data_IF_997733472317
#
_entry.id   IF_997733472317
#
_cell.length_a   1.000
_cell.length_b   1.000
_cell.length_c   1.000
_cell.angle_alpha   90.00
_cell.angle_beta   90.00
_cell.angle_gamma   90.00
#
_symmetry.space_group_name_H-M   'P 1'
#
loop_
_entity.id
_entity.type
_entity.pdbx_description
1 polymer ?
#
# COMPACT_ATOMS: atom_id res chain seq x y z
N UNK A 1 11.74 7.16 2.44
CA UNK A 1 12.92 7.69 1.23
C UNK A 1 12.12 8.67 0.06
N UNK A 2 13.15 9.64 -0.10
CA UNK A 2 12.67 10.75 -1.10
C UNK A 2 12.40 11.46 -0.19
N UNK A 3 11.67 11.95 0.28
CA UNK A 3 11.25 12.97 1.44
C UNK A 3 11.59 14.65 1.25
N UNK A 4 13.27 14.38 0.54
CA UNK A 4 13.63 15.39 1.00
C UNK A 4 14.35 15.78 -0.63
N UNK A 5 13.78 15.33 -1.48
CA UNK A 5 13.73 15.16 -2.80
C UNK A 5 13.52 16.69 -3.65
N UNK A 6 13.90 17.62 -4.14
CA UNK A 6 13.58 18.91 -4.31
C UNK A 6 13.05 19.00 -5.81
N UNK A 7 12.74 17.92 -6.30
CA UNK A 7 11.61 18.22 -7.45
C UNK A 7 11.17 16.50 -7.84
N UNK A 8 9.91 15.97 -7.05
CA UNK A 8 9.68 14.33 -7.33
C UNK A 8 8.13 14.82 -8.36
N UNK A 9 7.77 13.86 -9.25
CA UNK A 9 7.18 13.88 -10.24
C UNK A 9 6.00 13.87 -9.28
N UNK A 10 5.05 14.98 -9.83
CA UNK A 10 3.03 14.84 -9.60
C UNK A 10 2.60 14.44 -9.71
N UNK A 11 1.77 13.66 -9.16
CA UNK A 11 0.68 12.57 -9.73
C UNK A 11 -0.70 13.11 -9.75
N UNK A 12 -0.59 14.10 -8.62
CA UNK A 12 -2.02 14.43 -8.27
C UNK A 12 -3.20 15.67 -9.57
N UNK A 13 -4.06 15.08 -9.88
CA UNK A 13 -5.08 15.20 -10.96
C UNK A 13 -5.98 16.50 -10.40
N UNK A 14 -6.70 17.24 -11.01
CA UNK A 14 -7.90 17.69 -10.55
C UNK A 14 -8.75 16.38 -9.86
N UNK A 15 -9.17 15.60 -10.36
CA UNK A 15 -10.03 14.90 -10.33
C UNK A 15 -9.85 14.33 -8.11
N UNK A 16 -8.67 13.87 -8.22
CA UNK A 16 -7.93 13.65 -6.66
C UNK A 16 -8.82 14.87 -5.60
N UNK A 17 -9.04 16.31 -6.05
CA UNK A 17 -9.50 17.53 -5.45
C UNK A 17 -10.46 17.38 -5.26
N UNK A 18 -11.64 17.15 -6.05
CA UNK A 18 -12.78 17.16 -6.42
C UNK A 18 -13.39 15.88 -5.78
N UNK A 19 -12.67 14.80 -5.29
CA UNK A 19 -13.38 13.57 -4.46
C UNK A 19 -12.86 13.74 -2.79
N UNK A 20 -13.85 14.32 -2.33
CA UNK A 20 -13.65 14.20 -0.69
C UNK A 20 -13.14 12.97 0.09
N UNK A 21 -12.40 13.23 0.94
CA UNK A 21 -11.80 12.49 1.91
C UNK A 21 -13.12 12.17 2.90
N UNK A 22 -13.98 10.56 2.75
CA UNK A 22 -14.49 10.22 3.48
C UNK A 22 -13.76 9.42 4.65
N UNK A 23 -13.38 9.58 5.93
CA UNK A 23 -13.08 8.45 6.98
C UNK A 23 -13.63 6.69 6.94
N UNK A 24 -14.42 6.65 6.53
CA UNK A 24 -14.80 5.24 6.66
C UNK A 24 -13.91 4.83 5.86
N UNK A 25 -13.54 4.97 4.66
CA UNK A 25 -13.08 4.13 3.68
C UNK A 25 -11.16 3.65 4.48
N UNK A 26 -11.18 4.14 5.70
CA UNK A 26 -9.57 3.69 6.14
C UNK A 26 -10.23 1.86 6.77
N UNK A 27 -11.43 1.92 6.55
CA UNK A 27 -11.41 0.32 7.32
C UNK A 27 -10.98 -0.66 5.47
N UNK A 28 -11.88 -0.43 4.85
CA UNK A 28 -11.53 -1.29 3.62
C UNK A 28 -10.06 -1.09 2.96
N UNK A 29 -9.18 -0.33 3.33
CA UNK A 29 -7.85 0.23 2.87
C UNK A 29 -6.92 -1.04 3.84
N UNK A 30 -7.64 -0.82 5.46
CA UNK A 30 -6.54 -1.83 6.61
C UNK A 30 -7.03 -3.34 6.38
N UNK A 31 -8.00 -3.19 6.14
CA UNK A 31 -8.59 -5.31 5.23
C UNK A 31 -7.81 -5.65 4.06
N UNK A 32 -7.57 -4.67 3.38
CA UNK A 32 -6.22 -4.59 2.23
C UNK A 32 -4.91 -5.46 2.92
N UNK A 33 -4.45 -4.34 3.55
CA UNK A 33 -3.10 -4.78 4.63
C UNK A 33 -3.54 -5.94 4.90
N UNK A 34 -4.41 -6.33 6.15
CA UNK A 34 -4.69 -7.77 6.50
C UNK A 34 -4.63 -8.96 5.63
N UNK A 35 -5.46 -8.50 4.48
CA UNK A 35 -5.40 -9.82 3.17
C UNK A 35 -3.89 -9.98 2.94
N UNK A 36 -2.85 -9.64 2.59
CA UNK A 36 -1.81 -9.53 2.26
C UNK A 36 -0.90 -10.95 2.96
N UNK A 37 -1.33 -10.69 4.77
CA UNK A 37 -0.94 -11.83 5.52
C UNK A 37 -1.35 -12.66 5.26
N UNK A 38 -2.96 -13.20 5.42
CA UNK A 38 -3.94 -13.80 5.65
C UNK A 38 -3.13 -15.01 4.44
N UNK A 39 -3.04 -14.47 3.03
CA UNK A 39 -2.22 -14.84 2.10
C UNK A 39 -1.06 -16.05 1.97
N UNK A 40 -0.28 -15.53 3.48
CA UNK A 40 1.06 -16.37 3.84
C UNK A 40 0.49 -17.39 4.95
N UNK A 41 -0.97 -17.07 5.72
CA UNK A 41 -1.07 -18.12 7.00
C UNK A 41 -1.86 -19.21 6.26
N UNK A 42 -2.62 -19.22 5.09
CA UNK A 42 -3.28 -20.33 4.45
C UNK A 42 -2.56 -21.51 4.21
N UNK A 43 -0.76 -21.12 4.04
CA UNK A 43 -0.05 -22.01 3.49
C UNK A 43 0.22 -23.08 4.71
N UNK A 44 0.21 -24.19 4.76
CA UNK A 44 0.36 -25.21 5.76
C UNK A 44 1.82 -26.18 5.50
N UNK A 45 2.53 -26.23 4.16
CA UNK A 45 3.56 -26.64 3.93
C UNK A 45 4.39 -25.61 3.82
N UNK A 46 5.83 -25.82 4.74
CA UNK A 46 7.00 -24.82 5.00
C UNK A 46 7.45 -25.11 3.59
N UNK A 47 7.54 -25.47 2.42
CA UNK A 47 8.58 -24.97 0.98
C UNK A 47 7.84 -24.22 0.46
N UNK A 48 6.01 -24.92 0.54
CA UNK A 48 4.85 -23.48 -0.53
C UNK A 48 5.42 -21.94 0.29
N UNK A 49 5.18 -22.18 1.71
CA UNK A 49 5.42 -20.75 2.77
C UNK A 49 6.87 -20.12 2.19
N UNK A 50 8.00 -20.78 2.49
CA UNK A 50 8.99 -19.87 1.67
C UNK A 50 9.19 -19.66 0.94
N UNK A 51 8.76 -20.62 -0.81
CA UNK A 51 8.62 -19.79 -1.72
C UNK A 51 7.90 -18.96 -1.89
N UNK A 52 6.85 -18.38 -1.33
CA UNK A 52 5.64 -17.28 -0.99
C UNK A 52 6.09 -16.49 -0.50
N UNK A 53 6.99 -16.34 0.66
CA UNK A 53 7.74 -15.45 1.23
C UNK A 53 9.08 -15.11 0.15
N UNK A 54 9.61 -15.72 -0.37
CA UNK A 54 10.82 -15.40 -1.20
C UNK A 54 9.91 -13.95 -2.43
N UNK A 55 8.86 -14.49 -2.92
CA UNK A 55 8.25 -14.10 -3.77
C UNK A 55 7.83 -12.78 -3.57
N UNK A 56 7.64 -12.37 -2.43
CA UNK A 56 7.05 -11.26 -1.57
C UNK A 56 8.06 -10.20 -1.46
N UNK A 57 9.33 -11.40 -0.72
CA UNK A 57 10.33 -10.11 -0.64
C UNK A 57 10.76 -9.68 -1.90
N UNK A 58 11.07 -10.24 -3.07
CA UNK A 58 11.41 -9.98 -4.40
C UNK A 58 10.67 -8.85 -4.97
N UNK A 59 9.04 -8.83 -4.78
CA UNK A 59 8.61 -7.41 -4.98
C UNK A 59 8.65 -6.66 -4.44
N UNK A 60 9.28 -6.27 -2.85
CA UNK A 60 9.32 -5.64 -1.65
C UNK A 60 10.79 -4.87 -2.37
N UNK A 61 11.91 -5.91 -2.79
CA UNK A 61 13.11 -5.66 -3.41
C UNK A 61 13.12 -4.60 -4.69
N UNK A 62 12.37 -4.97 -5.80
CA UNK A 62 12.29 -4.57 -6.18
C UNK A 62 11.46 -3.26 -6.58
N UNK A 63 10.36 -3.08 -5.55
CA UNK A 63 9.66 -1.69 -5.27
C UNK A 63 10.94 -0.65 -4.96
N UNK A 64 11.73 -1.06 -3.80
CA UNK A 64 12.90 -0.38 -3.57
C UNK A 64 13.70 0.55 -4.61
N UNK A 65 14.08 -0.08 -5.81
CA UNK A 65 14.79 0.96 -7.06
C UNK A 65 14.11 1.62 -7.58
N UNK A 66 12.60 1.08 -7.91
CA UNK A 66 11.77 1.86 -8.54
C UNK A 66 11.44 3.34 -8.11
N UNK A 67 10.97 2.95 -6.67
CA UNK A 67 10.81 4.23 -5.97
C UNK A 67 12.05 5.01 -5.50
N UNK A 68 13.51 4.86 -6.16
CA UNK A 68 14.24 5.34 -5.54
C UNK A 68 14.50 6.18 -7.06
N UNK A 69 14.72 5.36 -7.94
CA UNK A 69 15.32 6.36 -9.24
C UNK A 69 13.79 6.89 -9.96
N UNK A 70 12.54 6.75 -9.44
CA UNK A 70 11.25 7.25 -10.22
C UNK A 70 10.24 7.64 -9.10
N UNK A 71 10.90 8.65 -7.72
CA UNK A 71 10.19 9.46 -6.96
C UNK A 71 8.77 10.16 -7.25
N UNK A 72 7.68 9.16 -6.94
CA UNK A 72 6.45 10.16 -7.62
C UNK A 72 5.53 10.13 -6.18
N UNK A 73 5.30 11.78 -6.23
CA UNK A 73 4.64 12.36 -4.98
C UNK A 73 3.30 12.91 -4.89
N UNK A 74 2.33 12.29 -4.32
CA UNK A 74 0.86 12.73 -4.52
C UNK A 74 0.35 13.72 -3.42
N UNK A 75 0.00 14.13 -3.73
CA UNK A 75 -0.85 15.47 -2.29
C UNK A 75 -2.45 14.38 -2.51
N UNK A 76 -2.01 14.46 -0.62
CA UNK A 76 -3.27 13.90 0.15
C UNK A 76 -4.06 14.84 0.79
N UNK A 77 -4.96 15.19 1.41
CA UNK A 77 -6.02 15.55 2.09
C UNK A 77 -6.26 14.53 2.89
N UNK A 78 -5.47 15.54 4.48
CA UNK A 78 -5.19 14.96 5.95
C UNK A 78 -6.75 14.88 6.50
N UNK A 79 -6.97 13.59 7.20
CA UNK A 79 -8.31 13.66 8.04
C UNK A 79 -8.41 14.96 9.38
N UNK A 80 -9.22 15.78 9.44
CA UNK A 80 -9.01 16.91 10.72
C UNK A 80 -10.04 16.10 11.75
N UNK A 81 -10.61 15.22 11.32
CA UNK A 81 -12.04 15.25 12.45
C UNK A 81 -11.26 14.05 13.51
N UNK A 82 -11.82 14.41 14.80
CA UNK A 82 -11.71 14.26 15.75
C UNK A 82 -12.64 12.48 16.68
N UNK A 83 -13.25 12.40 15.53
CA UNK A 83 -14.03 10.46 15.82
C UNK A 83 -12.77 9.64 15.38
N UNK A 84 -13.25 8.45 15.59
CA UNK A 84 -12.48 7.08 15.96
C UNK A 84 -11.45 6.93 13.90
N UNK A 85 -12.35 6.97 13.34
CA UNK A 85 -12.27 6.52 12.23
C UNK A 85 -11.55 7.82 11.59
N UNK A 86 -11.42 9.31 11.41
CA UNK A 86 -10.53 10.16 11.37
C UNK A 86 -9.40 10.30 12.07
N UNK A 87 -9.04 9.74 13.00
CA UNK A 87 -7.91 9.47 14.00
C UNK A 87 -7.11 8.61 13.50
N UNK A 88 -7.82 7.37 13.03
CA UNK A 88 -7.66 6.23 12.47
C UNK A 88 -7.07 6.63 11.07
N UNK A 89 -7.33 7.55 10.32
CA UNK A 89 -6.99 7.58 8.74
C UNK A 89 -6.12 8.63 8.99
N UNK A 90 -6.26 9.61 9.49
CA UNK A 90 -4.92 10.27 10.22
C UNK A 90 -3.95 9.48 10.53
N UNK A 91 -3.69 8.58 11.21
CA UNK A 91 -2.78 8.12 11.77
C UNK A 91 -2.07 7.24 10.47
N UNK A 92 -2.53 6.59 9.79
CA UNK A 92 -2.51 6.27 8.66
C UNK A 92 -1.84 6.64 7.39
N UNK A 93 -2.13 7.90 7.33
CA UNK A 93 -1.47 8.92 6.23
C UNK A 93 -0.61 9.62 7.27
N UNK A 94 0.14 9.74 8.25
CA UNK A 94 1.15 10.09 8.64
C UNK A 94 2.40 9.18 8.30
N UNK A 95 1.83 7.94 8.25
CA UNK A 95 3.27 6.38 8.38
C UNK A 95 3.13 6.17 7.30
N UNK A 96 1.74 6.08 6.22
CA UNK A 96 1.70 6.14 4.88
C UNK A 96 2.21 7.86 3.93
N UNK A 97 3.30 8.70 3.94
CA UNK A 97 3.30 9.62 3.24
C UNK A 97 3.13 9.89 2.02
N UNK A 98 3.11 11.17 1.25
CA UNK A 98 2.77 11.30 0.25
C UNK A 98 3.65 10.90 -1.07
N UNK A 99 4.79 10.26 -0.61
CA UNK A 99 6.59 10.10 -1.57
C UNK A 99 5.92 8.49 -1.99
N UNK A 100 6.58 8.43 -3.00
CA UNK A 100 6.80 7.09 -3.51
C UNK A 100 5.36 6.35 -3.73
N UNK A 101 4.73 6.80 -4.31
CA UNK A 101 3.42 6.39 -4.66
C UNK A 101 2.99 5.41 -5.48
N UNK A 102 4.15 5.81 -6.80
CA UNK A 102 4.05 4.82 -7.67
C UNK A 102 5.17 3.74 -8.07
N UNK A 103 5.10 2.35 -8.33
CA UNK A 103 3.45 1.92 -8.87
C UNK A 103 3.06 1.44 -7.41
N UNK A 104 1.82 1.15 -7.22
CA UNK A 104 1.49 1.23 -6.29
C UNK A 104 1.72 -0.61 -5.77
N UNK A 105 2.37 -0.71 -4.14
CA UNK A 105 3.00 -1.83 -3.90
C UNK A 105 1.67 -2.56 -3.38
N UNK A 106 0.33 -2.16 -2.93
CA UNK A 106 -0.62 -2.94 -2.06
C UNK A 106 -1.24 -3.65 -3.35
N UNK A 107 -1.40 -3.50 -4.50
CA UNK A 107 -1.55 -4.08 -6.10
C UNK A 107 -0.88 -5.29 -6.25
N UNK A 108 0.26 -5.26 -6.48
CA UNK A 108 0.87 -6.84 -7.07
C UNK A 108 0.87 -7.72 -5.23
N UNK A 109 0.82 -7.03 -3.77
CA UNK A 109 0.82 -7.90 -3.38
C UNK A 109 -0.19 -8.56 -2.69
N UNK A 110 -1.58 -7.64 -2.67
CA UNK A 110 -2.59 -8.44 -3.08
C UNK A 110 -3.14 -9.48 -3.75
N UNK A 111 -3.02 -9.09 -5.37
CA UNK A 111 -2.86 -10.18 -6.47
C UNK A 111 -2.49 -11.24 -5.93
N UNK A 112 -1.08 -10.97 -5.54
CA UNK A 112 -0.44 -12.37 -5.42
C UNK A 112 -0.90 -13.57 -4.31
N UNK A 113 -1.21 -12.59 -2.91
CA UNK A 113 -2.50 -12.87 -1.87
C UNK A 113 -3.35 -14.05 -2.13
N UNK A 114 -4.04 -13.31 -3.41
CA UNK A 114 -5.09 -13.50 -4.41
C UNK A 114 -4.95 -15.29 -4.69
N UNK A 115 -3.90 -14.57 -6.00
CA UNK A 115 -3.56 -16.39 -6.31
C UNK A 115 -2.95 -17.11 -5.27
N UNK A 116 -2.11 -16.76 -4.30
CA UNK A 116 -2.07 -18.09 -3.66
C UNK A 116 -3.36 -18.90 -2.61
N UNK A 117 -4.24 -17.88 -2.34
CA UNK A 117 -5.77 -17.89 -2.08
C UNK A 117 -6.03 -18.99 -2.96
N UNK A 118 -6.52 -18.79 -3.97
CA UNK A 118 -7.23 -19.62 -5.05
C UNK A 118 -6.80 -20.69 -5.25
N UNK A 119 -5.62 -20.75 -5.73
CA UNK A 119 -4.50 -21.85 -5.99
C UNK A 119 -4.69 -23.22 -5.17
N UNK A 120 -4.93 -22.98 -3.96
CA UNK A 120 -5.85 -24.23 -3.04
C UNK A 120 -6.84 -24.53 -4.00
N UNK A 121 -6.51 -26.51 -3.89
CA UNK A 121 -7.93 -26.93 -4.17
C UNK A 121 -8.80 -26.96 -2.65
#
# INVERSE_FOLDING_TARGET
LNEHTTHPLQATTWLDNAIPLLPVFIIPYLLGDLFVFLGLIVLDDRREFDAAAIVMAGMLTVAFPTFYFLPIEMYKQIATGTDLLSRLTRFQQMTDTGFNTFPSLHVPLNTFAYLVIIRRP
#
